data_IF_688894957309
#
_entry.id   IF_688894957309
#
_cell.length_a   1.000
_cell.length_b   1.000
_cell.length_c   1.000
_cell.angle_alpha   90.00
_cell.angle_beta   90.00
_cell.angle_gamma   90.00
#
_symmetry.space_group_name_H-M   'P 1'
#
loop_
_entity.id
_entity.type
_entity.pdbx_description
1 polymer ?
#
# COMPACT_ATOMS: atom_id res chain seq x y z
N UNK A 1 18.05 -16.95 17.87
CA UNK A 1 17.59 -15.79 18.90
C UNK A 1 17.05 -14.98 17.17
N UNK A 2 18.34 -14.53 16.38
CA UNK A 2 18.42 -13.66 15.01
C UNK A 2 16.92 -14.43 14.38
N UNK A 3 17.09 -15.36 14.46
CA UNK A 3 16.30 -16.13 13.66
C UNK A 3 14.14 -15.89 13.94
N UNK A 4 14.33 -16.06 15.00
CA UNK A 4 12.88 -15.39 15.77
C UNK A 4 12.36 -14.15 15.77
N UNK A 5 13.79 -13.26 15.96
CA UNK A 5 13.35 -11.50 15.85
C UNK A 5 12.68 -11.45 14.38
N UNK A 6 13.65 -11.91 13.31
CA UNK A 6 13.17 -11.97 11.94
C UNK A 6 11.62 -12.35 11.55
N UNK A 7 11.36 -13.84 12.55
CA UNK A 7 10.14 -14.50 12.29
C UNK A 7 9.00 -13.53 12.71
N UNK A 8 9.21 -12.47 13.84
CA UNK A 8 8.39 -11.63 13.87
C UNK A 8 8.08 -10.33 13.67
N UNK A 9 8.99 -9.84 12.91
CA UNK A 9 9.04 -9.09 11.76
C UNK A 9 8.21 -9.47 11.24
N UNK A 10 8.41 -10.80 10.23
CA UNK A 10 7.14 -11.09 9.22
C UNK A 10 6.07 -10.70 9.47
N UNK A 11 5.78 -11.89 10.56
CA UNK A 11 4.30 -11.67 11.60
C UNK A 11 3.82 -10.23 11.54
N UNK A 12 4.86 -9.04 12.35
CA UNK A 12 4.71 -8.17 11.81
C UNK A 12 3.85 -7.52 10.59
N UNK A 13 4.67 -7.35 9.82
CA UNK A 13 4.04 -7.26 8.41
C UNK A 13 2.95 -8.10 7.95
N UNK A 14 2.52 -8.86 8.10
CA UNK A 14 1.33 -9.43 7.83
C UNK A 14 0.34 -8.75 8.59
N UNK A 15 0.27 -8.24 10.36
CA UNK A 15 -0.23 -7.68 11.16
C UNK A 15 -0.44 -6.05 9.77
N UNK A 16 0.60 -5.46 9.93
CA UNK A 16 0.47 -4.07 8.76
C UNK A 16 -0.06 -4.48 7.63
N UNK A 17 -0.40 -5.24 6.80
CA UNK A 17 -0.98 -5.20 5.50
C UNK A 17 -2.72 -5.90 5.92
N UNK A 18 -2.81 -6.87 7.19
CA UNK A 18 -4.44 -6.73 7.32
C UNK A 18 -5.44 -5.84 7.21
N UNK A 19 -4.86 -4.88 7.83
CA UNK A 19 -5.88 -3.77 7.84
C UNK A 19 -5.83 -2.72 6.79
N UNK A 20 -4.93 -2.36 5.86
CA UNK A 20 -4.20 -1.53 4.55
C UNK A 20 -5.84 -1.73 3.54
N UNK A 21 -6.28 -3.14 3.83
CA UNK A 21 -7.20 -3.39 2.20
C UNK A 21 -8.25 -3.53 3.19
N UNK A 22 -9.29 -3.30 4.31
CA UNK A 22 -9.99 -3.40 5.02
C UNK A 22 -11.02 -2.50 4.47
N UNK A 23 -10.73 -1.27 4.77
CA UNK A 23 -11.65 0.04 4.30
C UNK A 23 -12.14 -0.08 2.72
N UNK A 24 -11.16 -0.76 2.05
CA UNK A 24 -12.08 -0.32 0.31
C UNK A 24 -13.36 -1.90 0.63
N UNK A 25 -12.87 -2.87 1.02
CA UNK A 25 -13.83 -4.13 1.25
C UNK A 25 -14.90 -4.19 1.93
N UNK A 26 -14.94 -3.28 2.96
CA UNK A 26 -16.24 -3.02 4.00
C UNK A 26 -16.55 -2.00 3.48
N UNK A 27 -16.35 -0.68 2.95
CA UNK A 27 -16.67 0.32 2.74
C UNK A 27 -18.29 0.31 1.56
N UNK A 28 -18.68 -0.70 1.19
CA UNK A 28 -20.25 -0.86 0.50
C UNK A 28 -21.11 -1.19 1.32
N UNK A 29 -20.58 -1.92 2.61
CA UNK A 29 -21.82 -1.83 3.78
C UNK A 29 -21.82 -0.71 4.62
N UNK A 30 -20.13 -0.44 4.96
CA UNK A 30 -20.53 0.71 5.85
C UNK A 30 -21.31 2.00 5.41
N UNK A 31 -21.15 2.30 4.32
CA UNK A 31 -21.49 3.82 3.73
C UNK A 31 -23.39 3.49 4.09
N UNK A 32 -23.81 1.89 3.62
CA UNK A 32 -25.06 1.59 3.55
C UNK A 32 -25.62 2.06 5.15
N UNK A 33 -25.01 1.64 5.97
CA UNK A 33 -25.33 0.95 7.37
C UNK A 33 -24.59 2.48 7.93
N UNK A 34 -24.32 4.14 7.53
CA UNK A 34 -23.95 5.02 8.30
C UNK A 34 -24.62 5.70 7.17
N UNK A 35 -25.41 5.36 6.72
CA UNK A 35 -26.05 6.16 5.54
C UNK A 35 -25.71 7.74 5.17
N UNK A 36 -24.44 7.31 4.80
CA UNK A 36 -22.92 8.54 3.97
C UNK A 36 -22.79 8.26 2.86
N UNK A 37 -22.72 9.25 2.10
CA UNK A 37 -22.01 9.09 0.54
C UNK A 37 -20.96 8.35 0.19
N UNK A 38 -20.92 7.77 -1.06
CA UNK A 38 -19.79 7.02 -1.48
C UNK A 38 -18.50 7.68 -0.94
N UNK A 39 -18.18 8.48 -1.81
CA UNK A 39 -17.28 9.26 -1.60
C UNK A 39 -16.44 10.02 -0.39
N UNK A 40 -17.34 9.55 0.48
CA UNK A 40 -16.66 9.16 2.20
C UNK A 40 -15.59 8.50 2.50
N UNK A 41 -15.50 7.56 1.71
CA UNK A 41 -14.59 6.62 2.01
C UNK A 41 -13.28 7.21 1.57
N UNK A 42 -13.09 8.04 0.83
CA UNK A 42 -11.99 8.27 0.57
C UNK A 42 -11.67 9.68 0.89
N UNK A 43 -12.00 10.32 1.91
CA UNK A 43 -12.02 10.81 2.85
C UNK A 43 -11.25 10.25 4.44
N UNK A 44 -11.99 9.41 4.74
CA UNK A 44 -11.32 8.02 5.53
C UNK A 44 -9.53 7.67 5.39
N UNK A 45 -9.86 7.38 3.77
CA UNK A 45 -8.31 6.84 3.61
C UNK A 45 -7.92 8.04 2.81
N UNK A 46 -7.90 9.23 2.91
CA UNK A 46 -7.01 9.95 3.12
C UNK A 46 -6.62 10.93 4.57
N UNK A 47 -6.96 10.79 5.54
CA UNK A 47 -6.64 10.56 6.77
C UNK A 47 -5.87 9.84 7.73
N UNK A 48 -5.95 8.65 6.77
CA UNK A 48 -4.83 7.16 7.02
C UNK A 48 -3.82 7.42 6.58
N UNK A 49 -3.98 7.90 5.26
CA UNK A 49 -2.76 8.22 3.91
C UNK A 49 -2.12 9.31 4.66
N UNK A 50 -2.52 10.73 5.10
CA UNK A 50 -1.61 11.80 5.84
C UNK A 50 -0.88 11.31 6.85
N UNK A 51 -1.61 10.86 7.75
CA UNK A 51 -0.98 10.44 9.35
C UNK A 51 -0.37 9.80 9.23
N UNK A 52 -0.33 8.74 8.43
CA UNK A 52 1.26 7.50 7.90
C UNK A 52 2.05 8.18 7.86
N UNK A 53 2.31 9.36 6.58
CA UNK A 53 2.79 10.24 5.97
C UNK A 53 3.51 11.10 7.33
N UNK A 54 3.09 11.52 7.79
CA UNK A 54 3.60 12.50 9.05
C UNK A 54 4.05 11.30 10.11
N UNK A 55 3.67 10.07 10.69
CA UNK A 55 4.50 9.31 11.28
C UNK A 55 5.69 8.89 10.73
N UNK A 56 5.70 8.21 9.46
CA UNK A 56 6.89 8.19 8.69
C UNK A 56 8.12 9.11 8.49
N UNK A 57 8.08 10.58 8.43
CA UNK A 57 8.63 11.94 8.61
C UNK A 57 9.07 11.66 9.92
N UNK A 58 8.93 11.13 10.75
CA UNK A 58 9.07 11.19 12.19
C UNK A 58 9.49 10.35 13.10
N UNK A 59 9.45 9.29 12.19
CA UNK A 59 9.68 8.06 12.72
C UNK A 59 11.50 7.85 12.86
N UNK A 60 12.02 8.72 12.48
CA UNK A 60 13.69 8.81 12.70
C UNK A 60 14.08 8.81 14.04
N UNK A 61 13.21 10.07 14.53
CA UNK A 61 13.43 10.63 16.18
C UNK A 61 12.68 9.75 16.85
N UNK A 62 11.56 8.90 16.72
CA UNK A 62 10.57 8.39 17.83
C UNK A 62 11.62 7.39 17.64
N UNK A 63 12.07 6.32 16.58
CA UNK A 63 13.15 5.40 16.82
C UNK A 63 14.40 5.38 17.77
N UNK A 64 14.79 6.41 17.43
CA UNK A 64 16.47 6.78 17.86
C UNK A 64 16.04 6.94 19.24
N UNK A 65 14.96 7.52 20.27
CA UNK A 65 14.76 7.58 21.50
C UNK A 65 14.04 6.31 21.89
N UNK A 66 13.08 5.18 21.38
CA UNK A 66 12.26 3.99 21.78
C UNK A 66 13.06 2.81 21.79
N UNK A 67 13.86 2.48 20.37
CA UNK A 67 14.37 1.81 19.81
C UNK A 67 13.38 1.03 19.13
N UNK A 68 13.86 0.55 17.97
CA UNK A 68 12.96 -0.19 16.78
C UNK A 68 11.67 -1.07 17.63
N UNK A 69 12.44 -2.08 18.86
CA UNK A 69 11.05 -3.02 19.23
C UNK A 69 9.84 -2.07 19.76
N UNK A 70 10.42 -1.14 20.40
CA UNK A 70 9.55 -0.40 21.46
C UNK A 70 8.48 0.53 20.38
N UNK A 71 9.51 1.11 19.66
CA UNK A 71 8.59 1.60 18.37
C UNK A 71 7.45 0.57 17.21
N UNK A 72 7.98 -0.20 17.10
CA UNK A 72 6.61 -1.55 16.59
C UNK A 72 6.10 -1.87 17.75
N UNK A 73 6.44 -2.38 19.12
CA UNK A 73 4.82 -2.75 19.78
C UNK A 73 4.25 -1.36 19.89
N UNK A 74 4.18 -0.36 20.20
CA UNK A 74 3.38 0.70 20.44
C UNK A 74 2.71 1.22 19.37
N UNK A 75 3.35 0.77 18.10
CA UNK A 75 2.53 1.27 16.77
C UNK A 75 1.33 -0.03 16.10
N UNK A 76 2.17 -1.35 16.54
CA UNK A 76 0.88 -2.14 16.67
C UNK A 76 -0.36 -2.24 17.65
N UNK A 77 -0.12 -1.65 18.71
CA UNK A 77 -0.72 -0.95 19.45
C UNK A 77 -1.97 -0.77 19.33
N UNK A 78 -1.37 0.80 18.84
CA UNK A 78 -2.21 2.17 18.36
C UNK A 78 -3.06 1.76 17.16
N UNK A 79 -2.58 0.96 15.99
CA UNK A 79 -3.29 0.43 15.14
C UNK A 79 -4.59 -0.40 15.65
N UNK A 80 -4.07 -1.33 16.67
CA UNK A 80 -5.20 -2.38 17.17
C UNK A 80 -6.06 -1.45 18.16
N UNK A 81 -5.94 -0.87 18.83
CA UNK A 81 -6.82 -0.14 19.54
C UNK A 81 -7.84 0.85 18.34
N UNK A 82 -6.90 1.37 17.38
CA UNK A 82 -7.79 2.26 16.27
C UNK A 82 -8.80 1.52 15.26
N UNK A 83 -8.57 0.10 15.45
CA UNK A 83 -8.98 -0.61 14.53
C UNK A 83 -10.67 -1.09 15.10
N UNK A 84 -10.17 -1.33 16.58
CA UNK A 84 -11.53 -1.49 18.12
C UNK A 84 -12.34 -0.26 17.35
N UNK A 85 -11.56 1.17 17.88
CA UNK A 85 -12.24 1.90 17.61
C UNK A 85 -13.43 2.14 16.34
N UNK A 86 -12.75 1.89 15.15
CA UNK A 86 -13.85 1.73 13.99
C UNK A 86 -14.73 0.61 14.35
N UNK A 87 -14.58 -0.77 15.07
CA UNK A 87 -15.70 -1.80 15.03
C UNK A 87 -16.49 -1.08 16.12
N UNK A 88 -16.53 -0.08 16.84
CA UNK A 88 -17.35 0.76 17.94
C UNK A 88 -17.98 1.92 17.50
N UNK A 89 -17.66 2.60 16.71
CA UNK A 89 -18.53 3.12 15.47
C UNK A 89 -19.27 3.73 14.87
N UNK A 90 -20.18 4.51 15.46
CA UNK A 90 -21.34 4.27 14.93
C UNK A 90 -21.85 5.36 13.78
N UNK A 91 -20.82 6.29 13.75
CA UNK A 91 -21.21 7.79 12.89
C UNK A 91 -19.55 8.04 11.89
N UNK A 92 -19.99 8.69 10.51
CA UNK A 92 -18.66 9.05 9.83
C UNK A 92 -17.57 9.76 10.49
N UNK A 93 -18.12 10.70 11.69
CA UNK A 93 -16.94 10.97 12.47
C UNK A 93 -16.16 10.41 13.07
N UNK A 94 -16.85 9.42 13.88
CA UNK A 94 -16.05 8.93 14.98
C UNK A 94 -14.90 8.00 13.85
N UNK A 95 -15.08 7.50 12.95
CA UNK A 95 -14.31 7.14 12.33
C UNK A 95 -13.09 7.60 11.80
N UNK A 96 -13.38 9.03 11.60
CA UNK A 96 -12.47 9.82 11.07
C UNK A 96 -11.31 10.10 12.53
N UNK A 97 -11.69 10.04 13.58
CA UNK A 97 -11.20 10.68 14.51
C UNK A 97 -10.06 9.45 14.52
N UNK A 98 -10.62 7.92 14.65
CA UNK A 98 -10.00 6.67 14.23
C UNK A 98 -9.06 6.59 13.53
N UNK A 99 -9.35 7.19 12.61
CA UNK A 99 -8.04 7.44 11.48
C UNK A 99 -6.75 7.95 11.44
N UNK A 100 -7.18 8.44 12.26
CA UNK A 100 -5.70 9.36 12.71
C UNK A 100 -4.68 8.66 13.52
N UNK A 101 -4.82 7.77 14.63
CA UNK A 101 -4.03 6.98 15.25
C UNK A 101 -3.80 5.86 14.35
N UNK A 102 -4.51 5.25 13.52
CA UNK A 102 -4.29 3.96 12.59
C UNK A 102 -3.23 4.44 11.71
N UNK A 103 -3.24 5.65 11.06
CA UNK A 103 -2.42 5.92 10.48
C UNK A 103 -1.09 5.95 10.47
N UNK A 104 -1.04 7.27 11.76
CA UNK A 104 0.11 7.59 13.03
C UNK A 104 0.92 6.03 12.87
N UNK A 105 0.07 4.86 13.92
CA UNK A 105 0.69 3.41 13.74
C UNK A 105 1.22 3.00 12.81
N UNK A 106 0.52 2.75 11.65
CA UNK A 106 0.95 2.07 10.41
C UNK A 106 1.75 2.81 10.02
N UNK A 107 2.40 4.34 9.71
CA UNK A 107 3.62 4.84 9.42
C UNK A 107 5.06 4.65 10.13
N UNK A 108 4.57 4.30 11.97
CA UNK A 108 5.74 4.26 12.43
C UNK A 108 6.07 2.45 12.44
N UNK A 109 5.27 1.94 12.28
CA UNK A 109 5.91 0.42 12.43
C UNK A 109 6.63 -0.10 11.07
N UNK A 110 6.22 0.23 9.76
CA UNK A 110 6.69 0.60 8.41
C UNK A 110 7.74 0.97 8.70
N UNK A 111 7.94 2.37 8.88
CA UNK A 111 9.58 2.47 8.91
C UNK A 111 10.40 2.03 9.89
N UNK A 112 10.16 1.93 10.87
CA UNK A 112 10.73 1.18 11.78
C UNK A 112 11.33 -0.30 11.64
N UNK A 113 10.49 -0.83 11.08
CA UNK A 113 10.65 -2.82 10.53
C UNK A 113 11.65 -2.39 9.17
N UNK A 114 11.28 -1.29 8.07
CA UNK A 114 12.05 -1.43 6.89
C UNK A 114 13.61 -1.05 7.18
N UNK A 115 13.61 0.14 8.32
CA UNK A 115 15.22 0.09 8.49
C UNK A 115 15.89 -0.63 9.23
N UNK A 116 15.14 -1.32 10.18
CA UNK A 116 15.50 -2.52 10.60
C UNK A 116 16.35 -3.68 9.78
N UNK A 117 15.52 -4.19 8.97
CA UNK A 117 15.60 -4.72 7.81
C UNK A 117 17.02 -4.56 7.02
N UNK A 118 17.09 -3.45 6.46
CA UNK A 118 18.36 -2.49 5.76
C UNK A 118 19.35 -3.01 6.27
N UNK A 119 19.65 -2.28 7.78
CA UNK A 119 20.59 -2.30 8.66
C UNK A 119 21.28 -3.41 9.17
N UNK A 120 20.18 -4.85 9.35
CA UNK A 120 20.61 -5.83 9.63
C UNK A 120 20.53 -7.02 8.34
N UNK A 121 20.01 -7.14 7.54
CA UNK A 121 19.88 -8.16 6.91
C UNK A 121 19.95 -7.96 5.43
N UNK A 122 20.16 -8.98 4.75
CA UNK A 122 20.18 -9.25 3.33
C UNK A 122 19.19 -8.95 2.23
N UNK A 123 19.40 -8.12 1.28
CA UNK A 123 18.88 -7.63 0.21
C UNK A 123 17.13 -8.69 0.31
N UNK A 124 17.66 -9.90 0.12
CA UNK A 124 16.30 -10.68 -0.41
C UNK A 124 15.19 -10.67 1.42
N UNK A 125 15.40 -10.64 2.44
CA UNK A 125 14.46 -10.47 3.59
C UNK A 125 14.14 -9.13 3.48
N UNK A 126 14.23 -8.04 2.29
CA UNK A 126 13.93 -6.71 2.06
C UNK A 126 12.24 -7.62 1.14
N UNK A 127 13.01 -7.76 0.05
CA UNK A 127 11.71 -8.69 -0.76
C UNK A 127 10.60 -9.53 -0.05
N UNK A 128 11.46 -10.31 0.66
CA UNK A 128 10.17 -11.45 1.76
C UNK A 128 9.23 -10.42 2.55
N UNK A 129 9.79 -9.26 3.39
CA UNK A 129 9.01 -8.56 4.06
C UNK A 129 8.00 -8.02 3.56
N UNK A 130 7.93 -7.51 2.03
CA UNK A 130 6.77 -7.10 1.53
C UNK A 130 5.67 -8.35 0.67
N UNK A 131 6.58 -9.08 0.61
CA UNK A 131 5.64 -10.47 -0.08
C UNK A 131 5.20 -11.19 1.60
N UNK A 132 5.22 -10.64 2.83
CA UNK A 132 4.11 -11.09 4.00
C UNK A 132 3.36 -9.97 4.48
N UNK A 133 3.61 -8.52 4.24
CA UNK A 133 2.55 -7.94 3.82
C UNK A 133 1.07 -7.82 2.76
N UNK A 134 1.92 -8.46 1.89
CA UNK A 134 0.98 -8.87 0.17
C UNK A 134 -0.12 -9.74 1.35
N UNK A 135 0.62 -10.87 1.78
CA UNK A 135 -0.52 -11.67 2.80
C UNK A 135 -1.34 -11.09 3.83
N UNK A 136 -1.34 -10.30 4.14
CA UNK A 136 -1.58 -9.42 5.01
C UNK A 136 -2.78 -8.85 4.50
N UNK A 137 -2.50 -7.96 3.24
CA UNK A 137 -3.80 -7.35 2.46
C UNK A 137 -4.32 -8.27 1.52
N UNK A 138 -4.23 -9.53 0.68
CA UNK A 138 -5.21 -10.66 0.84
C UNK A 138 -6.10 -10.80 1.97
N UNK A 139 -5.18 -11.26 2.72
CA UNK A 139 -6.34 -11.65 3.96
C UNK A 139 -7.54 -10.89 4.81
N UNK A 140 -6.99 -9.77 4.50
CA UNK A 140 -8.28 -8.80 5.46
C UNK A 140 -9.12 -8.12 4.64
N UNK A 141 -9.47 -8.14 3.18
CA UNK A 141 -10.62 -8.35 2.72
C UNK A 141 -11.16 -9.87 2.69
N UNK A 142 -10.45 -11.12 2.84
CA UNK A 142 -11.11 -12.05 2.86
C UNK A 142 -11.63 -12.30 4.28
N UNK A 143 -11.32 -11.72 5.42
CA UNK A 143 -11.33 -11.92 6.78
C UNK A 143 -12.92 -10.94 6.72
N UNK A 144 -12.87 -10.15 6.22
CA UNK A 144 -13.98 -8.99 6.04
C UNK A 144 -15.09 -9.61 5.17
N UNK A 145 -15.29 -9.89 4.43
CA UNK A 145 -15.88 -11.06 3.67
C UNK A 145 -16.42 -12.35 4.09
N UNK A 146 -15.28 -13.19 5.27
CA UNK A 146 -16.37 -13.79 5.89
C UNK A 146 -17.60 -13.63 6.92
N UNK A 147 -16.82 -12.15 7.21
CA UNK A 147 -18.04 -11.83 8.77
C UNK A 147 -19.07 -11.62 8.29
N UNK A 148 -19.12 -10.95 6.55
CA UNK A 148 -20.38 -10.19 6.31
C UNK A 148 -21.39 -11.49 5.47
N UNK A 149 -20.27 -12.70 5.27
CA UNK A 149 -21.05 -13.83 4.77
C UNK A 149 -22.03 -14.50 6.32
N UNK A 150 -21.27 -13.78 7.00
CA UNK A 150 -22.08 -14.88 8.49
C UNK A 150 -22.78 -13.95 9.14
N UNK A 151 -23.52 -12.65 8.20
CA UNK A 151 -24.32 -11.53 8.90
C UNK A 151 -23.34 -10.92 10.31
N UNK A 152 -22.47 -10.92 10.59
CA UNK A 152 -21.89 -10.49 12.01
C UNK A 152 -21.99 -8.28 11.66
N UNK A 153 -21.67 -8.49 10.37
CA UNK A 153 -21.33 -7.14 9.90
C UNK A 153 -19.83 -6.56 10.24
N UNK A 154 -19.29 -5.36 9.19
CA UNK A 154 -18.20 -4.94 8.84
C UNK A 154 -17.74 -4.59 10.24
N UNK A 155 -18.42 -4.44 11.11
CA UNK A 155 -17.58 -4.31 12.99
C UNK A 155 -16.83 -5.79 12.87
N UNK A 156 -17.38 -6.59 12.58
CA UNK A 156 -16.74 -7.88 13.36
C UNK A 156 -15.31 -8.07 12.66
N UNK A 157 -15.21 -7.62 11.08
CA UNK A 157 -14.38 -7.82 10.42
C UNK A 157 -13.02 -7.03 10.72
N UNK A 158 -13.46 -5.65 11.33
CA UNK A 158 -12.52 -4.46 12.18
C UNK A 158 -12.34 -5.37 13.68
N UNK A 159 -12.93 -5.84 14.47
CA UNK A 159 -12.67 -6.42 15.87
C UNK A 159 -12.03 -7.48 15.76
N UNK A 160 -12.38 -8.42 14.62
CA UNK A 160 -11.50 -9.63 14.57
C UNK A 160 -9.77 -9.75 14.24
N UNK A 161 -9.66 -8.20 13.55
CA UNK A 161 -8.10 -7.67 13.32
C UNK A 161 -7.60 -7.07 14.62
N UNK A 162 -8.66 -6.22 14.93
CA UNK A 162 -8.00 -5.89 16.08
C UNK A 162 -7.14 -6.62 17.12
N UNK A 163 -8.08 -7.63 17.18
CA UNK A 163 -8.15 -8.67 18.21
C UNK A 163 -6.83 -9.67 17.77
N UNK A 164 -6.50 -10.12 16.70
CA UNK A 164 -5.08 -10.35 16.10
C UNK A 164 -3.81 -9.81 16.42
N UNK A 165 -4.26 -7.98 16.02
CA UNK A 165 -3.44 -7.34 16.41
C UNK A 165 -2.65 -7.07 17.62
N UNK A 166 -4.25 -7.32 18.75
CA UNK A 166 -3.44 -7.54 20.05
C UNK A 166 -3.00 -8.40 20.88
N UNK A 167 -3.28 -9.41 19.98
CA UNK A 167 -2.37 -10.62 20.60
C UNK A 167 -1.05 -10.82 20.01
N UNK A 168 -0.52 -10.10 18.50
CA UNK A 168 0.75 -9.54 18.18
C UNK A 168 1.35 -8.76 19.44
N UNK A 169 0.71 -7.57 19.44
CA UNK A 169 0.97 -6.41 20.82
C UNK A 169 1.44 -7.25 21.83
N UNK A 170 0.73 -8.30 22.80
CA UNK A 170 1.58 -8.66 23.57
C UNK A 170 2.81 -9.59 23.72
N UNK A 171 2.61 -10.24 22.34
CA UNK A 171 4.16 -10.97 21.84
C UNK A 171 5.07 -9.99 21.63
N UNK A 172 5.18 -9.04 20.87
CA UNK A 172 5.90 -7.92 20.98
C UNK A 172 6.10 -7.52 22.05
N UNK A 173 5.48 -7.18 22.82
CA UNK A 173 5.80 -6.59 24.41
C UNK A 173 6.85 -7.75 24.82
N UNK A 174 6.56 -8.87 25.21
CA UNK A 174 7.51 -9.86 25.96
C UNK A 174 8.51 -10.32 25.25
N UNK A 175 8.60 -10.14 23.78
CA UNK A 175 9.52 -10.41 22.74
C UNK A 175 10.96 -8.91 23.20
N UNK A 176 10.64 -7.79 23.54
CA UNK A 176 11.53 -6.40 23.83
C UNK A 176 12.67 -6.78 24.01
N UNK A 177 13.23 -7.78 25.00
CA UNK A 177 14.25 -8.28 25.22
C UNK A 177 15.53 -8.40 24.04
N UNK A 178 14.73 -9.12 23.29
CA UNK A 178 15.24 -9.49 22.08
C UNK A 178 15.76 -8.96 21.18
N UNK A 179 14.61 -7.68 21.15
CA UNK A 179 15.23 -6.43 20.39
C UNK A 179 16.40 -5.49 20.78
N UNK A 180 16.41 -5.13 22.30
CA UNK A 180 18.00 -4.57 22.67
C UNK A 180 19.19 -5.57 22.83
N UNK A 181 19.12 -6.46 22.45
CA UNK A 181 20.40 -7.23 22.38
C UNK A 181 20.79 -7.03 20.76
N UNK A 182 19.74 -6.82 19.83
CA UNK A 182 19.94 -6.50 18.35
C UNK A 182 20.55 -5.33 18.05
N UNK A 183 20.00 -3.96 18.92
CA UNK A 183 20.04 -2.40 18.18
C UNK A 183 21.54 -2.74 18.86
N UNK A 184 22.34 -2.68 17.50
CA UNK A 184 23.96 -1.69 17.52
C UNK A 184 23.70 -0.42 18.78
N UNK A 185 25.02 -0.35 19.43
CA UNK A 185 24.71 1.34 19.53
C UNK A 185 24.72 2.37 18.23
N UNK A 186 23.99 2.76 18.24
CA UNK A 186 24.48 3.98 17.26
C UNK A 186 25.41 4.39 17.60
N UNK A 187 26.70 4.08 17.22
CA UNK A 187 27.99 4.47 17.71
C UNK A 187 28.51 5.44 16.41
N UNK A 188 28.26 6.06 15.79
CA UNK A 188 29.44 7.12 15.07
C UNK A 188 29.41 6.65 13.43
N UNK A 189 28.00 6.06 12.96
CA UNK A 189 27.91 6.36 11.61
C UNK A 189 27.40 7.19 11.30
N UNK A 190 28.57 7.70 10.28
CA UNK A 190 28.22 9.18 9.46
C UNK A 190 26.83 9.22 8.96
N UNK A 191 25.93 9.99 9.58
CA UNK A 191 24.56 10.33 9.11
C UNK A 191 24.88 11.30 8.07
N UNK A 192 24.82 10.26 6.50
CA UNK A 192 24.38 11.16 5.38
C UNK A 192 23.50 12.02 5.69
N UNK A 193 23.55 12.73 6.16
CA UNK A 193 22.62 13.99 6.08
C UNK A 193 22.11 14.20 4.59
N UNK A 194 20.29 13.76 4.83
CA UNK A 194 20.04 13.97 3.80
C UNK A 194 19.85 15.47 2.74
N UNK A 195 21.13 14.84 1.61
CA UNK A 195 21.08 16.32 1.79
C UNK A 195 20.05 16.84 0.70
N UNK A 196 19.71 18.24 1.12
CA UNK A 196 18.37 18.45 0.70
C UNK A 196 18.37 18.78 -0.34
N UNK A 197 17.18 18.32 -1.45
CA UNK A 197 16.87 17.94 -2.58
C UNK A 197 17.11 19.09 -3.12
N UNK A 198 18.37 19.35 -4.06
CA UNK A 198 17.84 21.30 -4.71
C UNK A 198 16.95 21.11 -5.55
N UNK A 199 15.76 20.71 -5.67
CA UNK A 199 14.36 20.70 -6.71
C UNK A 199 14.33 21.25 -7.71
N UNK A 200 14.60 22.65 -8.07
CA UNK A 200 14.76 23.24 -8.81
C UNK A 200 16.41 22.85 -9.63
N UNK A 201 17.33 22.25 -9.48
CA UNK A 201 18.16 21.74 -10.39
C UNK A 201 17.34 20.19 -11.37
N UNK A 202 16.76 19.52 -9.85
CA UNK A 202 16.82 18.04 -10.42
C UNK A 202 15.34 18.16 -11.29
N UNK A 203 14.16 19.27 -10.95
CA UNK A 203 13.67 19.17 -12.09
C UNK A 203 13.82 19.59 -13.52
N UNK A 204 14.30 20.12 -13.39
CA UNK A 204 15.13 20.95 -14.85
C UNK A 204 15.51 19.47 -15.53
N UNK A 205 16.57 18.57 -15.32
CA UNK A 205 17.13 17.22 -15.56
C UNK A 205 15.69 16.61 -16.77
N UNK A 206 16.30 15.99 -17.72
CA UNK A 206 15.56 15.76 -18.87
C UNK A 206 14.79 14.31 -18.04
N UNK A 207 13.41 13.51 -18.65
CA UNK A 207 12.94 12.53 -17.93
C UNK A 207 12.61 12.54 -16.27
N UNK A 208 12.97 13.17 -14.96
CA UNK A 208 12.87 13.56 -14.03
C UNK A 208 11.19 13.65 -13.64
N UNK A 209 10.45 14.29 -14.50
CA UNK A 209 9.12 14.96 -14.19
C UNK A 209 8.10 14.26 -14.96
N UNK A 210 8.79 13.31 -16.02
CA UNK A 210 8.01 11.89 -16.22
C UNK A 210 8.69 11.00 -15.74
N UNK A 211 9.64 10.37 -14.89
CA UNK A 211 9.58 9.22 -13.89
C UNK A 211 8.78 9.64 -12.48
N UNK A 212 8.62 10.88 -12.07
CA UNK A 212 7.87 11.39 -11.11
C UNK A 212 6.72 11.15 -10.86
N UNK A 213 6.24 11.65 -11.75
CA UNK A 213 4.87 11.91 -12.78
C UNK A 213 4.50 10.22 -12.66
N UNK A 214 5.08 9.46 -13.92
CA UNK A 214 4.81 7.78 -13.48
C UNK A 214 4.60 7.54 -11.88
N UNK A 215 5.18 7.50 -11.21
CA UNK A 215 5.26 7.44 -9.90
C UNK A 215 4.18 7.55 -9.22
N UNK A 216 3.52 8.54 -9.65
CA UNK A 216 2.28 9.45 -9.34
C UNK A 216 1.13 8.28 -9.73
N UNK A 217 1.10 8.33 -11.08
CA UNK A 217 -0.14 7.48 -11.69
C UNK A 217 0.22 5.81 -11.15
N UNK A 218 1.04 5.33 -10.85
CA UNK A 218 0.81 4.07 -10.01
C UNK A 218 0.57 4.04 -8.83
N UNK A 219 0.83 4.79 -7.93
CA UNK A 219 0.29 4.40 -6.74
C UNK A 219 -1.14 5.12 -6.82
N UNK A 220 -1.44 6.02 -7.55
CA UNK A 220 -3.12 6.40 -8.35
C UNK A 220 -3.84 5.00 -8.33
N UNK A 221 -3.16 4.43 -9.10
CA UNK A 221 -3.28 3.25 -9.64
C UNK A 221 -4.05 2.23 -8.93
N UNK A 222 -3.46 1.87 -7.86
CA UNK A 222 -3.45 0.65 -6.79
C UNK A 222 -4.24 1.46 -5.59
N UNK A 223 -3.71 2.29 -5.29
CA UNK A 223 -4.63 2.98 -4.06
C UNK A 223 -6.55 3.31 -4.32
N UNK A 224 -6.69 3.24 -5.67
CA UNK A 224 -7.94 3.77 -6.58
C UNK A 224 -8.48 2.44 -6.47
N UNK A 225 -7.93 1.70 -6.53
CA UNK A 225 -8.27 -0.41 -7.28
C UNK A 225 -8.60 -0.86 -5.95
N UNK A 226 -7.27 -0.57 -5.11
CA UNK A 226 -8.02 -1.50 -3.47
C UNK A 226 -9.22 -0.68 -3.13
N UNK A 227 -9.19 0.52 -2.68
CA UNK A 227 -10.19 1.14 -2.23
C UNK A 227 -11.70 1.33 -3.07
N UNK A 228 -12.05 1.41 -4.09
CA UNK A 228 -13.27 1.66 -5.26
C UNK A 228 -13.55 0.33 -5.82
N UNK A 229 -12.84 -1.10 -5.74
CA UNK A 229 -13.01 -2.09 -6.60
C UNK A 229 -14.29 -2.98 -5.84
N UNK A 230 -14.50 -2.87 -4.35
CA UNK A 230 -15.45 -3.58 -3.89
C UNK A 230 -16.94 -2.68 -4.09
N UNK A 231 -16.84 -1.37 -4.06
CA UNK A 231 -17.92 -0.48 -4.73
C UNK A 231 -18.38 -0.64 -5.89
N UNK A 232 -17.52 -0.50 -6.85
CA UNK A 232 -18.10 -0.83 -8.28
C UNK A 232 -18.26 -2.38 -8.37
N UNK A 233 -17.77 -3.24 -7.41
CA UNK A 233 -18.52 -4.60 -7.77
C UNK A 233 -20.01 -4.79 -7.29
N UNK A 234 -20.44 -3.89 -6.33
CA UNK A 234 -21.56 -3.90 -5.53
C UNK A 234 -22.71 -3.20 -6.74
N UNK A 235 -22.31 -2.25 -7.24
CA UNK A 235 -22.95 -0.91 -7.92
C UNK A 235 -23.57 -1.12 -8.59
N UNK A 236 -22.01 -1.74 -10.05
CA UNK A 236 -22.14 -1.64 -11.14
C UNK A 236 -22.71 -3.28 -11.76
N UNK A 237 -21.69 -3.99 -11.30
CA UNK A 237 -22.12 -5.66 -11.54
C UNK A 237 -22.96 -6.36 -10.69
N UNK A 238 -23.92 -5.49 -9.39
CA UNK A 238 -24.84 -6.27 -8.62
C UNK A 238 -24.50 -7.30 -7.71
N UNK A 239 -23.09 -7.41 -7.24
CA UNK A 239 -22.56 -8.57 -6.81
C UNK A 239 -22.67 -8.40 -5.12
N UNK A 240 -22.86 -9.34 -4.36
CA UNK A 240 -23.23 -9.03 -3.03
C UNK A 240 -21.78 -8.45 -2.36
N UNK A 241 -22.57 -7.62 -1.37
CA UNK A 241 -21.08 -6.82 -0.39
C UNK A 241 -20.02 -7.96 0.27
N UNK A 242 -20.83 -9.25 0.70
CA UNK A 242 -19.40 -10.02 1.43
C UNK A 242 -18.69 -10.86 0.11
N UNK A 243 -19.46 -10.94 -1.31
CA UNK A 243 -18.74 -11.79 -2.46
C UNK A 243 -17.68 -10.49 -2.91
N UNK A 244 -17.80 -8.93 -3.10
CA UNK A 244 -17.25 -8.13 -3.50
C UNK A 244 -16.12 -7.98 -2.21
N UNK A 245 -16.00 -7.97 -1.27
CA UNK A 245 -15.17 -7.85 -0.18
C UNK A 245 -14.13 -9.12 -0.28
N UNK A 246 -14.55 -10.63 -0.64
CA UNK A 246 -13.61 -11.49 -0.75
C UNK A 246 -12.92 -11.37 -2.19
N UNK A 247 -13.36 -11.00 -2.79
CA UNK A 247 -12.99 -10.89 -4.66
C UNK A 247 -12.07 -9.62 -4.74
N UNK A 248 -12.06 -8.70 -3.94
CA UNK A 248 -11.01 -7.55 -3.95
C UNK A 248 -9.79 -7.85 -3.28
N UNK A 249 -9.75 -9.29 -2.61
CA UNK A 249 -9.12 -9.68 -1.96
C UNK A 249 -7.53 -10.07 -3.09
N UNK A 250 -8.22 -10.69 -4.37
CA UNK A 250 -7.50 -11.20 -5.43
C UNK A 250 -6.88 -10.41 -6.50
N UNK A 251 -6.77 -9.18 -5.92
CA UNK A 251 -6.03 -7.86 -6.99
C UNK A 251 -5.51 -7.86 -5.77
N UNK A 252 -5.16 -7.95 -4.45
CA UNK A 252 -4.01 -8.06 -3.68
C UNK A 252 -3.19 -9.52 -3.54
N UNK A 253 -3.72 -10.79 -3.84
CA UNK A 253 -3.53 -11.53 -4.18
C UNK A 253 -2.12 -11.66 -5.33
N UNK A 254 -2.84 -10.85 -6.40
CA UNK A 254 -2.12 -10.30 -7.70
C UNK A 254 -0.61 -10.01 -7.57
N UNK A 255 -0.71 -8.72 -6.76
CA UNK A 255 0.16 -8.08 -6.77
C UNK A 255 1.22 -8.82 -5.68
N UNK A 256 1.39 -9.75 -4.48
CA UNK A 256 1.77 -10.65 -3.75
C UNK A 256 2.52 -11.62 -4.38
N UNK A 257 1.88 -12.65 -5.07
CA UNK A 257 2.02 -13.52 -6.47
C UNK A 257 3.26 -12.94 -7.24
N UNK A 258 2.41 -11.66 -8.02
CA UNK A 258 3.13 -10.64 -9.36
C UNK A 258 4.85 -10.88 -8.36
N UNK A 259 5.11 -9.79 -7.20
CA UNK A 259 6.15 -9.94 -6.25
C UNK A 259 6.97 -10.57 -5.96
N UNK A 260 6.07 -11.75 -6.01
CA UNK A 260 7.37 -13.69 -5.38
C UNK A 260 7.91 -13.85 -7.09
N UNK A 261 6.96 -13.55 -8.08
CA UNK A 261 7.65 -13.97 -9.62
C UNK A 261 8.81 -13.09 -9.73
N UNK A 262 8.43 -11.82 -9.72
CA UNK A 262 8.95 -10.63 -10.34
C UNK A 262 10.60 -11.03 -9.92
N UNK A 263 11.08 -11.54 -8.49
CA UNK A 263 11.99 -11.46 -7.99
C UNK A 263 12.96 -12.59 -8.86
N UNK A 264 12.41 -13.62 -9.37
CA UNK A 264 12.59 -14.40 -10.71
C UNK A 264 13.11 -14.01 -12.05
N UNK A 265 11.95 -13.13 -12.30
CA UNK A 265 11.85 -12.53 -13.79
C UNK A 265 12.87 -11.61 -13.71
N UNK A 266 13.48 -10.76 -12.89
CA UNK A 266 14.25 -9.72 -13.11
C UNK A 266 15.82 -10.40 -12.90
N UNK A 267 15.86 -11.76 -13.06
CA UNK A 267 17.09 -12.72 -13.31
C UNK A 267 17.67 -12.03 -15.30
N UNK A 268 16.30 -12.48 -15.45
CA UNK A 268 16.47 -12.33 -17.33
C UNK A 268 15.78 -11.46 -17.91
N UNK A 269 14.85 -10.38 -17.32
CA UNK A 269 14.56 -9.27 -18.38
C UNK A 269 15.07 -7.93 -17.46
N UNK A 270 15.21 -7.03 -18.29
CA UNK A 270 15.68 -5.89 -17.39
C UNK A 270 14.26 -5.04 -17.22
N UNK A 271 14.76 -4.16 -16.02
CA UNK A 271 14.01 -3.32 -15.26
C UNK A 271 12.74 -2.55 -16.74
N UNK A 272 13.49 -2.02 -17.65
CA UNK A 272 12.15 -1.78 -18.82
C UNK A 272 11.40 -2.83 -18.99
N UNK A 273 11.92 -3.63 -19.48
CA UNK A 273 11.30 -4.93 -19.93
C UNK A 273 9.98 -5.18 -18.57
N UNK A 274 9.89 -5.24 -17.68
CA UNK A 274 9.60 -5.54 -16.39
C UNK A 274 8.42 -4.53 -16.20
N UNK A 275 8.61 -3.11 -16.60
CA UNK A 275 7.55 -2.06 -15.97
C UNK A 275 6.44 -2.37 -17.50
N UNK A 276 6.99 -2.57 -18.58
CA UNK A 276 6.11 -2.99 -19.76
C UNK A 276 5.30 -3.76 -19.87
N UNK A 277 6.04 -4.98 -19.20
CA UNK A 277 5.01 -6.37 -18.70
C UNK A 277 4.33 -5.94 -17.63
N UNK A 278 4.23 -5.54 -16.84
CA UNK A 278 3.63 -5.00 -15.60
C UNK A 278 2.41 -4.16 -16.48
N UNK A 279 2.97 -3.03 -16.73
CA UNK A 279 2.10 -1.84 -17.75
C UNK A 279 0.89 -2.94 -18.34
N UNK A 280 1.14 -3.49 -19.29
CA UNK A 280 0.42 -4.40 -20.55
C UNK A 280 -0.51 -5.37 -19.76
N UNK A 281 -0.04 -6.24 -18.33
CA UNK A 281 -0.59 -6.76 -17.44
C UNK A 281 -1.65 -5.88 -17.31
N UNK A 282 -1.53 -5.34 -16.31
CA UNK A 282 -2.31 -4.20 -15.88
C UNK A 282 -3.10 -4.31 -16.92
N UNK A 283 -3.24 -3.38 -17.71
CA UNK A 283 -4.27 -3.24 -19.30
C UNK A 283 -4.94 -4.01 -19.50
N UNK A 284 -4.66 -5.28 -19.60
CA UNK A 284 -5.13 -6.21 -19.99
C UNK A 284 -6.16 -6.90 -18.68
N UNK A 285 -6.26 -6.97 -17.92
CA UNK A 285 -6.85 -6.95 -16.34
C UNK A 285 -7.87 -5.57 -16.39
N UNK A 286 -7.39 -4.49 -16.68
CA UNK A 286 -8.43 -3.70 -16.50
C UNK A 286 -9.62 -3.51 -17.48
N UNK A 287 -9.26 -3.79 -18.77
CA UNK A 287 -10.09 -4.47 -19.89
C UNK A 287 -11.22 -5.23 -19.77
N UNK A 288 -11.03 -6.24 -19.00
CA UNK A 288 -11.53 -7.11 -18.29
C UNK A 288 -12.16 -6.90 -17.26
N UNK A 289 -11.67 -5.66 -16.46
CA UNK A 289 -13.20 -4.72 -15.64
C UNK A 289 -13.90 -4.26 -15.91
N UNK A 290 -13.74 -4.27 -17.21
CA UNK A 290 -14.02 -2.56 -18.33
C UNK A 290 -15.84 -3.34 -18.72
N UNK A 291 -15.38 -4.81 -19.53
CA UNK A 291 -16.20 -5.25 -20.53
C UNK A 291 -17.23 -5.66 -19.45
N UNK A 292 -18.55 -5.99 -20.06
CA UNK A 292 -19.59 -6.80 -19.93
C UNK A 292 -19.61 -7.77 -19.61
N UNK A 293 -18.45 -8.86 -18.88
CA UNK A 293 -18.13 -10.22 -19.01
C UNK A 293 -18.69 -10.93 -18.10
N UNK A 294 -18.88 -12.47 -17.83
CA UNK A 294 -18.86 -12.91 -16.71
C UNK A 294 -18.37 -12.94 -15.85
N UNK A 295 -18.68 -12.75 -14.25
CA UNK A 295 -18.43 -12.53 -13.44
C UNK A 295 -17.21 -13.24 -12.71
N UNK A 296 -16.37 -14.61 -13.59
CA UNK A 296 -15.03 -14.96 -13.31
C UNK A 296 -14.22 -14.25 -14.31
N UNK A 297 -14.62 -13.70 -15.50
CA UNK A 297 -13.20 -12.42 -16.10
C UNK A 297 -12.99 -11.19 -15.03
N UNK A 298 -14.02 -10.43 -14.48
CA UNK A 298 -13.77 -9.47 -13.39
C UNK A 298 -12.63 -10.37 -12.18
N UNK A 299 -13.22 -11.34 -11.77
CA UNK A 299 -12.01 -12.28 -10.55
C UNK A 299 -10.70 -12.39 -11.47
N UNK A 300 -10.51 -12.56 -12.81
CA UNK A 300 -9.02 -12.74 -13.60
C UNK A 300 -9.08 -11.27 -13.76
N UNK A 301 -9.72 -9.84 -14.38
CA UNK A 301 -9.38 -8.68 -14.27
C UNK A 301 -8.98 -8.20 -12.85
N UNK A 302 -9.17 -8.81 -11.49
CA UNK A 302 -8.63 -8.83 -10.68
C UNK A 302 -6.88 -8.53 -10.19
N UNK A 303 -6.76 -9.85 -10.45
CA UNK A 303 -5.48 -10.55 -10.30
C UNK A 303 -4.67 -9.94 -11.41
N UNK A 304 -5.17 -10.16 -12.68
CA UNK A 304 -4.38 -9.63 -13.47
C UNK A 304 -3.88 -8.46 -13.22
N UNK A 305 -4.91 -7.01 -12.81
CA UNK A 305 -4.52 -5.96 -12.41
C UNK A 305 -3.28 -5.91 -11.28
N UNK A 306 -3.80 -6.69 -10.50
CA UNK A 306 -2.59 -7.01 -9.60
C UNK A 306 -1.13 -7.27 -10.11
N UNK A 307 -1.02 -8.73 -10.28
CA UNK A 307 -0.24 -9.13 -10.81
C UNK A 307 0.68 -8.06 -11.95
N UNK A 308 0.09 -6.78 -12.88
CA UNK A 308 0.73 -6.32 -13.48
C UNK A 308 1.53 -4.79 -12.54
N UNK A 309 0.72 -4.61 -11.30
CA UNK A 309 1.11 -3.47 -10.70
C UNK A 309 2.41 -3.89 -9.98
N UNK A 310 2.15 -5.35 -9.37
CA UNK A 310 3.72 -6.21 -9.15
C UNK A 310 4.77 -5.61 -9.13
N UNK A 311 5.71 -5.47 -10.16
CA UNK A 311 6.67 -5.33 -11.07
C UNK A 311 7.24 -3.91 -11.22
N UNK A 312 6.33 -3.11 -11.73
CA UNK A 312 6.28 -1.60 -11.62
C UNK A 312 6.81 -0.99 -10.77
N UNK A 313 6.87 -0.29 -9.55
CA UNK A 313 7.06 -0.07 -8.54
C UNK A 313 8.93 -0.50 -8.14
N UNK A 314 8.69 -1.13 -7.87
CA UNK A 314 10.60 -1.82 -7.78
C UNK A 314 11.30 -1.70 -8.74
N UNK A 315 10.73 -2.04 -10.18
CA UNK A 315 12.23 -2.02 -11.29
C UNK A 315 11.82 -0.74 -11.35
N UNK A 316 11.15 0.48 -12.15
CA UNK A 316 11.11 1.63 -11.98
C UNK A 316 11.83 2.56 -10.76
N UNK A 317 12.24 1.83 -9.47
CA UNK A 317 12.97 2.39 -8.38
C UNK A 317 14.45 2.35 -8.74
N UNK A 318 14.36 0.90 -9.45
CA UNK A 318 15.55 -0.02 -9.45
C UNK A 318 16.48 0.58 -10.84
N UNK A 319 16.00 1.38 -11.49
CA UNK A 319 16.27 1.72 -13.14
C UNK A 319 16.67 3.33 -12.58
N UNK A 320 16.31 3.62 -11.45
CA UNK A 320 16.89 5.34 -11.53
C UNK A 320 18.14 5.58 -11.30
N UNK A 321 19.03 4.97 -10.26
CA UNK A 321 20.50 5.36 -10.69
C UNK A 321 21.06 4.79 -12.35
N UNK A 322 20.31 4.04 -13.15
CA UNK A 322 21.05 4.34 -14.18
C UNK A 322 20.58 5.05 -15.18
N UNK A 323 19.74 5.60 -15.01
CA UNK A 323 18.93 6.20 -15.84
C UNK A 323 19.56 8.11 -15.48
N UNK A 324 19.88 8.22 -13.87
CA UNK A 324 20.14 9.05 -13.90
C UNK A 324 21.51 9.75 -12.89
N UNK A 325 22.24 8.93 -13.21
CA UNK A 325 23.46 8.76 -12.61
C UNK A 325 23.27 8.52 -10.87
N UNK A 326 24.19 7.77 -10.21
CA UNK A 326 24.62 7.37 -8.79
C UNK A 326 24.66 8.36 -7.57
N UNK A 327 25.20 10.08 -8.32
CA UNK A 327 25.45 11.35 -7.74
C UNK A 327 23.77 11.73 -7.27
N UNK A 328 22.81 11.57 -8.07
CA UNK A 328 21.66 12.07 -8.14
C UNK A 328 20.38 11.08 -7.57
N UNK A 329 20.82 9.58 -7.65
CA UNK A 329 20.10 8.09 -7.76
C UNK A 329 19.30 8.11 -6.20
N UNK A 330 20.14 9.16 -4.71
CA UNK A 330 19.25 8.85 -3.59
C UNK A 330 18.12 9.75 -3.53
N UNK A 331 18.75 11.36 -3.93
CA UNK A 331 17.64 12.11 -3.78
C UNK A 331 16.21 12.15 -4.60
N UNK A 332 16.55 11.38 -6.05
CA UNK A 332 15.52 11.02 -6.58
C UNK A 332 14.41 9.91 -6.42
N UNK A 333 15.08 8.99 -5.48
CA UNK A 333 14.74 7.76 -5.07
C UNK A 333 13.46 8.36 -4.02
N UNK A 334 14.27 9.00 -2.92
CA UNK A 334 13.59 9.72 -2.19
C UNK A 334 12.46 10.55 -2.43
N UNK A 335 12.63 10.94 -3.91
CA UNK A 335 11.24 11.88 -4.22
C UNK A 335 10.35 11.03 -4.99
N UNK A 336 10.61 10.20 -5.66
CA UNK A 336 9.64 9.23 -6.00
C UNK A 336 8.61 8.50 -4.81
N UNK A 337 9.34 8.38 -3.99
CA UNK A 337 8.68 7.57 -2.88
C UNK A 337 7.66 8.79 -1.83
N UNK A 338 8.78 9.77 -2.05
CA UNK A 338 7.95 11.02 -1.44
C UNK A 338 6.38 11.39 -2.24
N UNK A 339 6.44 11.67 -3.69
CA UNK A 339 5.33 11.27 -4.81
C UNK A 339 4.52 10.44 -4.85
N UNK A 340 4.84 9.35 -4.37
CA UNK A 340 4.15 8.27 -4.27
C UNK A 340 3.35 8.32 -3.00
N UNK A 341 3.72 8.85 -1.42
CA UNK A 341 3.07 8.87 -0.79
C UNK A 341 2.42 9.99 -0.19
N UNK A 342 2.85 11.50 -1.15
CA UNK A 342 2.07 12.92 -1.18
C UNK A 342 1.47 12.92 -2.18
N UNK A 343 1.36 12.35 -3.31
CA UNK A 343 0.85 12.83 -4.41
C UNK A 343 -0.57 12.39 -5.18
N UNK A 344 -0.23 10.63 -4.37
CA UNK A 344 -0.95 9.91 -4.55
C UNK A 344 -2.72 9.88 -3.82
N UNK A 345 -2.62 9.87 -2.65
CA UNK A 345 -3.02 9.75 -1.71
C UNK A 345 -4.75 10.81 -2.21
N UNK A 346 -4.95 12.26 -3.16
CA UNK A 346 -5.91 12.39 -3.12
C UNK A 346 -6.87 12.14 -4.08
N UNK A 347 -5.97 10.79 -5.00
CA UNK A 347 -6.62 10.14 -6.44
C UNK A 347 -7.64 9.50 -5.69
N UNK A 348 -7.79 8.81 -4.93
CA UNK A 348 -9.15 8.13 -4.43
C UNK A 348 -10.25 8.64 -3.78
N UNK A 349 -10.27 9.95 -2.72
CA UNK A 349 -11.59 11.13 -2.46
C UNK A 349 -11.50 11.39 -4.24
N UNK A 350 -10.67 12.11 -5.13
CA UNK A 350 -11.39 12.88 -6.47
C UNK A 350 -12.22 11.51 -7.14
N UNK A 351 -11.48 10.11 -7.16
CA UNK A 351 -11.96 8.97 -7.95
C UNK A 351 -13.54 8.94 -7.67
N UNK A 352 -13.71 8.72 -6.06
CA UNK A 352 -14.92 8.36 -5.53
C UNK A 352 -16.05 9.54 -5.77
N UNK A 353 -15.35 10.46 -5.45
CA UNK A 353 -16.48 11.91 -6.14
C UNK A 353 -16.74 11.95 -7.49
N UNK A 354 -15.78 11.88 -8.32
CA UNK A 354 -16.39 11.90 -9.70
C UNK A 354 -17.16 10.55 -9.99
N UNK A 355 -17.14 9.37 -9.32
CA UNK A 355 -17.77 7.90 -9.67
C UNK A 355 -18.75 8.27 -8.84
N UNK A 356 -19.19 9.18 -7.98
CA UNK A 356 -20.38 9.41 -7.44
C UNK A 356 -21.33 10.50 -7.84
N UNK A 357 -20.68 11.42 -8.54
CA UNK A 357 -21.33 12.35 -9.21
C UNK A 357 -21.88 12.09 -10.55
N UNK A 358 -20.99 11.04 -11.08
CA UNK A 358 -21.22 10.42 -12.90
C UNK A 358 -21.50 9.39 -12.51
N UNK A 359 -20.64 8.26 -12.63
CA UNK A 359 -20.85 7.14 -12.01
C UNK A 359 -20.33 6.20 -11.98
N UNK A 360 -20.43 5.34 -10.63
CA UNK A 360 -19.39 4.25 -10.36
C UNK A 360 -18.64 3.28 -11.54
N UNK A 361 -19.48 3.41 -12.81
CA UNK A 361 -18.93 2.68 -13.88
C UNK A 361 -18.23 3.27 -14.43
N UNK A 362 -16.98 4.52 -14.12
CA UNK A 362 -16.30 5.24 -14.28
C UNK A 362 -15.47 4.83 -13.92
N UNK A 363 -15.29 3.66 -12.68
CA UNK A 363 -14.05 3.11 -11.94
C UNK A 363 -12.92 2.47 -12.92
N UNK A 364 -13.53 1.79 -14.06
CA UNK A 364 -12.47 1.01 -14.52
C UNK A 364 -11.55 1.97 -15.85
N UNK A 365 -12.44 3.21 -16.19
CA UNK A 365 -12.29 4.07 -17.29
C UNK A 365 -10.98 4.58 -16.58
N UNK A 366 -11.34 4.99 -15.10
CA UNK A 366 -10.20 5.99 -14.10
C UNK A 366 -8.90 5.11 -14.25
N UNK A 367 -9.08 3.75 -14.30
CA UNK A 367 -7.68 3.26 -13.66
C UNK A 367 -6.90 2.72 -14.81
N UNK A 368 -7.87 2.63 -16.33
CA UNK A 368 -6.96 2.27 -17.88
C UNK A 368 -6.39 4.09 -18.02
N UNK A 369 -6.99 4.73 -17.39
CA UNK A 369 -6.54 6.33 -17.99
C UNK A 369 -4.91 6.69 -17.03
N UNK A 370 -5.03 6.00 -15.43
CA UNK A 370 -4.17 6.25 -14.90
C UNK A 370 -3.08 5.50 -15.72
N UNK A 371 -3.16 3.83 -16.08
CA UNK A 371 -2.28 2.94 -16.63
C UNK A 371 -1.34 3.80 -17.81
N UNK A 372 -2.75 3.94 -18.69
CA UNK A 372 -2.20 4.64 -20.14
C UNK A 372 -1.18 5.98 -19.43
N UNK A 373 -1.33 7.02 -18.89
CA UNK A 373 -0.60 8.03 -18.73
C UNK A 373 0.59 7.76 -18.31
N UNK A 374 0.75 6.62 -17.15
CA UNK A 374 2.17 5.86 -16.71
C UNK A 374 2.62 5.47 -17.78
N UNK A 375 2.35 4.70 -18.72
CA UNK A 375 2.59 3.65 -19.95
C UNK A 375 3.20 5.11 -20.76
N UNK A 376 2.90 6.22 -21.39
CA UNK A 376 3.14 7.31 -22.51
C UNK A 376 4.84 8.12 -21.59
N UNK A 377 4.24 8.13 -19.84
CA UNK A 377 5.00 8.99 -19.28
C UNK A 377 6.60 7.80 -19.37
N UNK A 378 6.84 6.98 -18.56
CA UNK A 378 7.72 5.94 -18.42
C UNK A 378 8.49 6.06 -19.56
N UNK A 379 7.68 5.52 -20.67
CA UNK A 379 8.21 5.48 -22.40
C UNK A 379 8.97 6.70 -22.37
N UNK A 380 8.44 7.71 -22.17
CA UNK A 380 8.38 9.74 -22.64
C UNK A 380 10.08 9.43 -21.94
N UNK A 381 10.13 9.20 -20.50
CA UNK A 381 10.63 9.30 -19.42
C UNK A 381 12.96 8.31 -20.22
N UNK A 382 12.28 7.06 -21.08
CA UNK A 382 13.03 6.92 -21.19
C UNK A 382 14.16 7.47 -21.96
N UNK A 383 13.32 7.86 -23.56
CA UNK A 383 13.49 8.27 -24.71
C UNK A 383 14.46 9.66 -24.34
N UNK A 384 14.24 10.50 -23.33
CA UNK A 384 14.79 11.66 -23.00
C UNK A 384 16.38 11.22 -21.94
N UNK A 385 16.27 10.18 -21.88
CA UNK A 385 17.42 9.55 -20.81
C UNK A 385 18.34 8.75 -22.03
N UNK A 386 18.05 8.55 -22.98
CA UNK A 386 19.02 8.38 -24.41
C UNK A 386 19.31 6.93 -24.33
N UNK A 387 18.01 5.81 -23.28
CA UNK A 387 17.93 4.08 -23.92
C UNK A 387 17.07 4.18 -24.63
#
# INVERSE_FOLDING_TARGET
MFSLLLALIYVSFISLGLPDSLLGSAWPQMQESLGVSLSLGGVISFLITASTILSSLMSHRVIQRFGTGGVTMCSVAMTALALLGFSLSNSFFTLCLWAIPYGLGAGSVDAALNNFVVLHCKAKHMSWLHCFWGIGTTGGPYIMGLCLSRGMGWQAGYRTISFLQMALTLILLLSLPLWKKQELPLSGGETVRPQTPQWGKLLKRPGVKAALTAFFFYSALELTTGLWGSSYMVAIRGISPETAAKWISLFYLGITAGRFFSGFLTLRFSDDAMVRLGEGTAIVGIILLLLPLHNLFLCVGLILTGLGCAPIYPSLLHATPQRFGKSLSQSLMGTQMAISYLGSPPMPPVSGFLSEKISMGLYPVLLLVFTLCMTILTEKGRHCTGE
#
